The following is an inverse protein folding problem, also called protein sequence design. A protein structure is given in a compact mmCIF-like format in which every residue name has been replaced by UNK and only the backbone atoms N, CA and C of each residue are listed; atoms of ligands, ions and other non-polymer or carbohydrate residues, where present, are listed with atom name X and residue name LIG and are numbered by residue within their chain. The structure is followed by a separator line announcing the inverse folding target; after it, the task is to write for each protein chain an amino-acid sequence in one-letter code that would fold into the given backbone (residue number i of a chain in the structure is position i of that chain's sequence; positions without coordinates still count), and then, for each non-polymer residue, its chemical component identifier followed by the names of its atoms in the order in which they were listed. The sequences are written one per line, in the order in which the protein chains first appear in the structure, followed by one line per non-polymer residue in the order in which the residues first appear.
data_IF_186639620966
#
_entry.id   IF_186639620966
#
_cell.length_a   1.000
_cell.length_b   1.000
_cell.length_c   1.000
_cell.angle_alpha   90.00
_cell.angle_beta   90.00
_cell.angle_gamma   90.00
#
_symmetry.space_group_name_H-M   'P 1'
#
loop_
_entity.id
_entity.type
_entity.pdbx_description
1 polymer ?
#
# COMPACT_ATOMS: atom_id res chain seq x y z
N UNK A 1 1.93 -3.01 -6.69
CA UNK A 1 2.38 -1.88 -5.93
C UNK A 1 1.25 -2.43 -3.96
N UNK A 2 -0.36 -1.95 -4.86
CA UNK A 2 -0.89 -2.28 -3.66
C UNK A 2 -0.60 -3.69 -2.72
N UNK A 3 -1.03 -4.81 -3.71
CA UNK A 3 -0.40 -5.77 -3.05
C UNK A 3 0.62 -6.13 -2.10
N UNK A 4 1.76 -5.60 -2.89
CA UNK A 4 2.99 -5.66 -1.96
C UNK A 4 3.02 -4.44 -0.85
N UNK A 5 2.39 -3.53 -0.98
CA UNK A 5 2.27 -2.79 0.24
C UNK A 5 1.30 -3.74 1.23
N UNK A 6 0.16 -3.93 0.62
CA UNK A 6 -1.04 -4.91 2.05
C UNK A 6 0.33 -6.22 2.42
N UNK A 7 1.04 -7.37 1.16
CA UNK A 7 1.49 -8.08 2.07
C UNK A 7 2.81 -7.56 3.17
N UNK A 8 3.77 -6.79 2.89
CA UNK A 8 4.47 -6.46 3.49
C UNK A 8 4.28 -5.59 5.34
N UNK A 9 3.06 -5.43 5.51
CA UNK A 9 2.20 -4.89 6.28
C UNK A 9 1.87 -6.37 7.44
N UNK A 10 1.18 -7.29 6.68
CA UNK A 10 1.24 -8.44 7.51
C UNK A 10 2.64 -9.26 7.83
N UNK A 11 3.65 -8.87 6.95
CA UNK A 11 4.94 -9.66 7.16
C UNK A 11 5.99 -8.63 8.20
N UNK A 12 5.72 -7.22 8.45
CA UNK A 12 6.46 -6.59 9.24
C UNK A 12 5.79 -6.61 10.47
N UNK A 13 5.74 -7.42 11.26
CA UNK A 13 5.71 -7.21 12.83
C UNK A 13 6.20 -6.24 13.63
N UNK A 14 5.74 -5.68 14.74
CA UNK A 14 6.08 -4.50 15.19
C UNK A 14 6.96 -3.21 14.81
N UNK A 15 6.61 -2.85 13.66
CA UNK A 15 7.52 -2.21 12.48
C UNK A 15 7.41 -0.83 12.93
N UNK A 16 9.24 -0.92 13.54
CA UNK A 16 9.51 0.70 14.54
C UNK A 16 9.58 2.17 13.08
N UNK A 17 9.80 1.31 11.76
CA UNK A 17 10.35 2.22 10.80
C UNK A 17 9.02 2.86 9.91
N UNK A 18 9.43 4.10 9.43
CA UNK A 18 8.75 4.30 7.69
C UNK A 18 8.98 3.18 6.90
N UNK A 19 8.13 2.76 5.94
CA UNK A 19 8.65 1.54 4.67
C UNK A 19 7.57 2.22 3.99
N UNK A 20 8.22 3.11 2.71
CA UNK A 20 7.40 3.76 1.82
C UNK A 20 7.42 3.11 0.69
N UNK A 21 6.27 2.87 0.00
CA UNK A 21 6.06 2.05 -1.44
C UNK A 21 5.88 3.53 -1.85
N UNK A 22 6.51 3.51 -3.35
CA UNK A 22 6.28 4.72 -4.35
C UNK A 22 6.44 4.18 -5.46
N UNK A 23 6.50 4.93 -6.77
CA UNK A 23 6.43 4.43 -8.00
C UNK A 23 6.31 5.63 -9.20
N UNK A 24 6.29 5.44 -10.18
CA UNK A 24 5.63 6.45 -11.39
C UNK A 24 4.72 5.97 -12.25
N UNK A 25 3.89 6.24 -13.02
CA UNK A 25 3.08 6.13 -14.35
C UNK A 25 4.18 6.64 -15.58
N UNK A 26 4.98 7.44 -15.08
CA UNK A 26 5.97 8.08 -16.19
C UNK A 26 7.27 7.52 -16.09
N UNK A 27 8.46 7.62 -17.23
CA UNK A 27 10.34 6.87 -16.38
C UNK A 27 10.47 8.10 -15.85
N UNK A 28 10.95 7.55 -14.61
CA UNK A 28 12.07 9.01 -14.40
C UNK A 28 12.45 10.08 -14.87
N UNK A 29 13.29 9.70 -16.27
CA UNK A 29 13.95 10.74 -17.50
C UNK A 29 13.32 11.28 -17.86
N UNK A 30 11.71 10.92 -18.38
CA UNK A 30 10.93 11.88 -18.82
C UNK A 30 10.35 13.16 -18.82
N UNK A 31 10.31 14.19 -19.64
CA UNK A 31 10.49 15.25 -19.31
C UNK A 31 9.06 15.66 -18.41
N UNK A 32 7.97 15.08 -18.71
CA UNK A 32 6.78 15.16 -17.19
C UNK A 32 6.43 14.08 -16.37
N UNK A 33 7.50 13.24 -16.22
CA UNK A 33 7.80 12.11 -15.48
C UNK A 33 6.96 12.93 -13.50
N UNK A 34 6.20 11.81 -13.42
CA UNK A 34 5.74 11.82 -12.15
C UNK A 34 6.75 10.94 -10.76
N UNK A 35 7.36 10.47 -11.25
CA UNK A 35 8.64 9.70 -10.33
C UNK A 35 9.66 10.43 -9.66
N UNK A 36 10.03 11.25 -10.52
CA UNK A 36 10.62 12.85 -9.09
C UNK A 36 9.92 13.20 -8.09
N UNK A 37 9.05 13.78 -8.47
CA UNK A 37 8.05 14.12 -7.43
C UNK A 37 7.71 13.16 -6.59
N UNK A 38 7.26 12.12 -6.57
CA UNK A 38 6.95 10.83 -5.95
C UNK A 38 7.93 10.23 -5.33
N UNK A 39 9.45 10.09 -6.22
CA UNK A 39 10.45 9.82 -5.02
C UNK A 39 10.86 10.75 -3.94
N UNK A 40 10.62 12.13 -4.30
CA UNK A 40 11.23 12.89 -3.12
C UNK A 40 10.37 13.47 -2.02
N UNK A 41 9.02 13.12 -2.28
CA UNK A 41 7.85 13.21 -1.24
C UNK A 41 8.47 11.75 -0.61
N UNK A 42 8.06 10.76 -1.40
CA UNK A 42 8.78 9.47 -0.37
C UNK A 42 9.85 9.53 0.52
N UNK A 43 11.10 9.65 0.05
CA UNK A 43 12.09 10.09 0.96
C UNK A 43 12.19 11.33 2.03
N UNK A 44 11.35 11.94 1.47
CA UNK A 44 10.68 13.37 3.39
C UNK A 44 10.36 12.54 3.99
N UNK A 45 9.27 11.87 3.46
CA UNK A 45 8.27 11.19 4.55
C UNK A 45 9.37 9.82 5.10
N UNK A 46 9.92 9.31 4.58
CA UNK A 46 10.80 8.18 4.84
C UNK A 46 12.07 8.63 6.37
N UNK A 47 12.62 9.78 5.88
CA UNK A 47 13.76 10.59 6.52
C UNK A 47 13.10 11.32 7.59
N UNK A 48 12.39 12.04 7.42
CA UNK A 48 11.62 13.62 8.77
C UNK A 48 10.67 12.91 9.18
N UNK A 49 9.69 11.81 9.17
CA UNK A 49 8.45 11.55 10.11
C UNK A 49 8.61 10.31 10.54
N UNK A 50 8.26 10.17 11.42
CA UNK A 50 7.93 8.81 12.54
C UNK A 50 6.68 8.50 11.92
N UNK A 51 6.78 7.34 11.10
CA UNK A 51 5.21 6.74 10.83
C UNK A 51 5.46 5.10 10.87
N UNK A 52 5.96 4.76 11.49
CA UNK A 52 5.76 3.23 12.04
C UNK A 52 5.30 2.10 10.68
N UNK A 53 4.75 2.13 9.99
CA UNK A 53 3.60 1.56 9.04
C UNK A 53 4.54 1.62 7.73
N UNK A 54 4.13 0.34 7.34
CA UNK A 54 3.90 0.46 5.72
C UNK A 54 3.34 1.17 5.06
N UNK A 55 3.23 1.94 4.06
CA UNK A 55 2.75 3.27 3.34
C UNK A 55 3.05 3.20 1.83
N UNK A 56 2.10 3.58 1.46
CA UNK A 56 2.65 4.31 -0.42
C UNK A 56 1.96 5.59 -0.42
N UNK A 57 3.06 5.84 -0.84
CA UNK A 57 2.96 7.52 -1.39
C UNK A 57 2.72 7.87 -3.23
N UNK A 58 1.99 8.55 -3.29
CA UNK A 58 1.96 8.86 -4.73
C UNK A 58 0.87 9.98 -4.97
N UNK A 59 1.27 10.93 -5.61
CA UNK A 59 0.32 11.89 -6.44
C UNK A 59 0.33 13.02 -5.16
N UNK A 60 1.33 13.51 -4.53
CA UNK A 60 1.16 13.93 -3.38
C UNK A 60 0.13 13.36 -1.71
N UNK A 61 0.35 12.46 -1.88
CA UNK A 61 -1.23 11.81 -0.81
C UNK A 61 0.20 10.73 -0.67
N UNK A 62 0.07 10.17 1.61
CA UNK A 62 0.24 9.17 1.56
C UNK A 62 -0.65 8.43 2.38
N UNK A 63 -0.65 7.18 1.76
CA UNK A 63 -1.72 6.18 1.94
C UNK A 63 -1.09 4.95 3.03
N UNK A 64 -1.88 4.40 4.15
CA UNK A 64 -1.80 3.19 4.58
C UNK A 64 -1.54 2.11 3.49
N UNK A 65 -0.87 1.29 3.27
CA UNK A 65 -0.37 0.26 2.54
C UNK A 65 -1.60 -0.51 2.23
N UNK A 66 -1.59 -1.15 3.37
CA UNK A 66 -2.95 -2.59 3.44
C UNK A 66 -4.33 -1.92 3.29
N UNK A 67 -4.29 -0.80 2.96
CA UNK A 67 -6.00 0.49 2.39
C UNK A 67 -6.03 0.87 1.07
N UNK A 68 -4.98 0.33 0.30
CA UNK A 68 -4.99 1.21 -1.16
C UNK A 68 -5.29 0.46 -2.10
N UNK A 69 -5.98 0.47 -3.23
CA UNK A 69 -5.99 0.30 -4.59
C UNK A 69 -5.93 0.91 -5.99
N UNK A 70 -5.29 0.21 -6.67
CA UNK A 70 -4.83 0.76 -7.91
C UNK A 70 -5.86 1.51 -8.64
N UNK A 71 -6.96 2.30 -8.71
CA UNK A 71 -8.01 2.76 -9.62
C UNK A 71 -7.83 3.30 -11.01
N UNK A 72 -6.48 3.58 -11.52
CA UNK A 72 -6.65 4.26 -12.70
C UNK A 72 -5.17 3.58 -13.21
N UNK A 73 -5.05 3.64 -14.52
CA UNK A 73 -4.03 2.87 -15.24
C UNK A 73 -3.19 3.87 -16.23
N UNK A 74 -4.17 4.94 -16.50
CA UNK A 74 -3.53 6.00 -17.55
C UNK A 74 -3.16 7.19 -16.84
N UNK A 75 -4.01 7.41 -15.71
CA UNK A 75 -4.05 8.91 -15.29
C UNK A 75 -2.94 9.06 -14.14
N UNK A 76 -2.84 9.99 -13.76
CA UNK A 76 -1.40 10.46 -12.90
C UNK A 76 -2.29 10.01 -11.83
N UNK A 77 -3.64 10.52 -10.93
CA UNK A 77 -4.20 10.05 -10.00
C UNK A 77 -3.99 8.16 -10.16
N UNK A 78 -3.12 7.12 -9.59
CA UNK A 78 -3.20 6.36 -10.15
C UNK A 78 -3.98 5.02 -8.94
N UNK A 79 -3.69 5.62 -7.67
CA UNK A 79 -4.30 5.20 -6.55
C UNK A 79 -4.74 5.32 -5.49
N UNK A 80 -6.30 5.30 -5.06
CA UNK A 80 -6.62 5.75 -3.73
C UNK A 80 -6.98 4.65 -2.84
N UNK A 81 -7.31 5.27 -1.70
CA UNK A 81 -8.05 4.36 -0.32
C UNK A 81 -10.03 4.54 -0.17
N UNK A 82 -10.31 4.05 -0.65
CA UNK A 82 -12.04 4.90 -0.57
C UNK A 82 -12.52 4.07 1.31
N UNK A 83 -11.58 3.23 1.90
CA UNK A 83 -12.71 3.27 3.20
C UNK A 83 -11.70 3.07 4.15
N UNK A 84 -10.79 4.49 3.83
CA UNK A 84 -9.54 4.74 5.09
C UNK A 84 -9.17 6.15 4.41
N UNK A 85 -8.54 7.13 5.72
CA UNK A 85 -8.62 8.59 4.63
C UNK A 85 -6.52 8.43 4.68
N UNK A 86 -6.26 9.04 3.54
CA UNK A 86 -4.82 9.81 3.30
C UNK A 86 -3.95 9.75 4.87
N UNK A 87 -3.20 8.96 5.20
CA UNK A 87 -2.30 9.92 6.83
C UNK A 87 -1.51 10.62 6.20
N UNK A 88 -1.33 11.60 5.20
CA UNK A 88 -0.87 12.59 5.31
C UNK A 88 -1.10 13.23 3.83
N UNK A 89 -1.00 14.43 3.50
CA UNK A 89 -1.20 15.33 2.23
C UNK A 89 -0.10 16.34 1.94
N UNK A 90 0.30 16.17 0.78
CA UNK A 90 1.87 17.24 0.57
C UNK A 90 0.85 18.41 -0.32
N UNK A 91 0.48 19.15 0.54
CA UNK A 91 -0.09 20.56 0.16
C UNK A 91 1.32 21.58 0.02
N UNK A 92 0.95 22.80 0.28
CA UNK A 92 2.00 24.36 0.80
C UNK A 92 3.12 23.74 1.84
N UNK A 93 2.00 22.23 2.61
CA UNK A 93 2.26 22.37 3.84
C UNK A 93 2.23 20.89 4.04
N UNK A 94 2.90 20.11 4.46
CA UNK A 94 2.84 18.35 4.84
C UNK A 94 1.71 18.25 6.08
N UNK A 95 0.85 17.86 5.84
CA UNK A 95 -0.02 17.97 6.70
C UNK A 95 -0.21 16.24 6.99
N UNK A 96 0.22 15.37 8.19
CA UNK A 96 -0.07 14.18 9.04
C UNK A 96 -1.01 13.97 9.82
N UNK A 97 -1.96 13.53 9.81
CA UNK A 97 -3.16 13.09 10.51
C UNK A 97 -2.23 11.93 11.61
N UNK A 98 -1.67 12.62 12.81
CA UNK A 98 -1.39 11.55 13.74
C UNK A 98 -2.24 11.04 14.53
N UNK A 99 -3.65 11.17 14.76
CA UNK A 99 -4.62 10.22 14.94
C UNK A 99 -5.07 9.17 14.98
N UNK A 100 -4.62 8.93 13.17
CA UNK A 100 -4.84 7.94 12.65
C UNK A 100 -3.49 6.91 12.37
N UNK A 101 -2.20 7.48 13.11
CA UNK A 101 -1.11 6.33 12.73
C UNK A 101 -1.17 5.64 13.69
N UNK A 102 -0.80 4.19 13.15
CA UNK A 102 -0.52 2.96 14.25
C UNK A 102 0.52 2.65 14.62
N UNK A 103 0.86 3.21 15.98
CA UNK A 103 2.17 2.33 16.36
C UNK A 103 2.48 1.88 17.13
N UNK A 104 2.91 0.42 16.81
CA UNK A 104 3.45 -0.71 17.94
C UNK A 104 4.61 -0.69 18.09
N UNK A 105 5.40 0.06 17.98
CA UNK A 105 6.90 -0.17 18.24
C UNK A 105 6.93 -0.37 19.54
N UNK A 106 6.15 -0.32 20.54
CA UNK A 106 6.37 -1.17 22.17
C UNK A 106 6.20 -1.97 22.29
N UNK A 107 4.95 -2.52 21.50
CA UNK A 107 4.64 -4.21 21.47
C UNK A 107 5.73 -5.70 21.63
N UNK A 108 6.91 -5.59 21.08
CA UNK A 108 7.69 -6.71 21.13
C UNK A 108 8.93 -6.40 19.92
N UNK A 109 9.76 -7.03 19.80
CA UNK A 109 10.35 -6.86 19.03
C UNK A 109 10.64 -7.00 17.85
N UNK A 110 10.85 -6.17 16.67
CA UNK A 110 10.35 -6.33 15.38
C UNK A 110 11.16 -7.61 14.75
N UNK A 111 9.71 -8.25 13.89
CA UNK A 111 9.74 -9.54 13.39
C UNK A 111 9.48 -9.48 12.32
N UNK A 112 10.14 -10.53 10.72
CA UNK A 112 9.25 -11.13 9.81
C UNK A 112 9.34 -12.27 9.33
N UNK A 113 7.75 -12.45 9.29
CA UNK A 113 7.10 -13.19 9.07
C UNK A 113 7.08 -13.51 7.28
N UNK A 114 7.93 -14.58 6.92
CA UNK A 114 8.75 -15.45 5.73
C UNK A 114 7.47 -16.08 5.48
N UNK A 115 6.89 -17.27 6.07
CA UNK A 115 6.49 -18.43 5.66
C UNK A 115 4.56 -17.90 5.46
N UNK A 116 4.43 -17.21 4.32
CA UNK A 116 2.93 -17.04 4.07
C UNK A 116 2.58 -17.99 3.37
N UNK A 117 0.98 -18.28 3.80
CA UNK A 117 0.46 -19.84 2.76
C UNK A 117 0.20 -19.14 1.34
N UNK A 118 0.45 -20.52 0.94
CA UNK A 118 0.74 -19.86 -0.30
C UNK A 118 -0.60 -20.66 -1.00
N UNK A 119 -1.46 -21.58 -0.69
CA UNK A 119 -2.98 -22.15 -1.02
C UNK A 119 -3.89 -20.64 -0.64
N UNK A 120 -4.22 -19.61 -1.20
CA UNK A 120 -4.85 -18.84 -1.41
C UNK A 120 -5.53 -18.56 -2.23
N UNK A 121 -6.50 -18.36 -2.51
CA UNK A 121 -7.26 -17.55 -3.70
C UNK A 121 -8.14 -16.55 -3.91
N UNK A 122 -8.46 -15.92 -4.91
CA UNK A 122 -9.86 -14.78 -5.54
C UNK A 122 -10.31 -15.46 -6.17
N UNK A 123 -11.86 -15.91 -5.70
CA UNK A 123 -12.59 -15.68 -6.62
C UNK A 123 -13.79 -14.65 -6.52
N UNK A 124 -13.95 -14.12 -7.61
CA UNK A 124 -14.72 -12.55 -7.92
C UNK A 124 -16.08 -13.46 -8.71
N UNK A 125 -17.09 -13.38 -7.57
CA UNK A 125 -18.73 -13.69 -7.94
C UNK A 125 -18.58 -12.74 -8.87
N UNK A 126 -19.47 -13.11 -10.13
CA UNK A 126 -20.42 -12.66 -11.56
C UNK A 126 -22.06 -13.31 -11.39
N UNK A 127 -22.68 -12.66 -12.42
CA UNK A 127 -23.98 -13.12 -12.32
C UNK A 127 -23.68 -14.54 -13.85
N UNK A 128 -24.47 -15.10 -13.47
CA UNK A 128 -24.33 -16.60 -14.52
C UNK A 128 -23.04 -17.53 -13.91
N UNK A 129 -22.25 -17.29 -12.73
CA UNK A 129 -21.02 -17.77 -12.48
C UNK A 129 -22.10 -19.48 -11.78
N UNK A 130 -21.17 -20.76 -12.18
CA UNK A 130 -22.34 -21.59 -11.83
C UNK A 130 -21.37 -22.45 -10.66
N UNK A 131 -22.45 -22.99 -10.32
CA UNK A 131 -21.65 -24.04 -8.84
C UNK A 131 -20.93 -25.02 -9.25
N UNK A 132 -21.18 -25.59 -10.23
CA UNK A 132 -19.48 -26.40 -10.73
C UNK A 132 -18.49 -25.25 -10.48
N UNK A 133 -18.30 -23.83 -11.23
CA UNK A 133 -17.27 -23.73 -11.55
C UNK A 133 -16.47 -23.04 -9.88
N UNK A 134 -17.86 -22.88 -9.14
CA UNK A 134 -17.28 -22.55 -7.73
C UNK A 134 -16.64 -23.44 -6.95
N UNK A 135 -17.09 -24.86 -7.12
CA UNK A 135 -16.71 -25.97 -6.56
C UNK A 135 -15.22 -26.48 -7.10
N UNK A 136 -15.65 -26.61 -8.55
CA UNK A 136 -14.09 -26.66 -9.38
C UNK A 136 -12.96 -25.33 -8.71
N UNK A 137 -13.11 -24.51 -8.21
CA UNK A 137 -12.32 -23.44 -7.59
C UNK A 137 -12.14 -23.71 -6.44
N UNK A 138 -12.95 -24.52 -5.73
CA UNK A 138 -12.41 -24.75 -4.17
C UNK A 138 -11.67 -26.28 -3.84
N UNK A 139 -11.65 -26.88 -4.96
CA UNK A 139 -10.70 -27.76 -4.85
C UNK A 139 -9.38 -27.88 -4.54
N UNK A 140 -8.98 -28.88 -3.86
CA UNK A 140 -7.25 -28.73 -3.03
C UNK A 140 -6.72 -28.68 -4.40
N UNK A 141 -5.27 -27.88 -4.18
CA UNK A 141 -4.54 -27.18 -2.61
C UNK A 141 -5.11 -25.87 -3.29
N UNK A 142 -6.13 -25.25 -2.45
CA UNK A 142 -6.54 -23.71 -1.84
C UNK A 142 -7.04 -23.46 -0.63
#
# INVERSE_FOLDING_TARGET
MSYTAAALSFMFENLSKPIVLTGSQIPIFETRSDGRDNLIGSLLIAGQYHIPEVTLYFRNRLYRGNRVTKIDCEGLNAFDSHNFPTLAEFRTKIQVKWDLIFDRSSEGPFNVHTNLNRNVSLLRLFPGITYLTVRQFLEPPI
#
